data_IF_167821396481
#
_entry.id   IF_167821396481
#
_cell.length_a   1.000
_cell.length_b   1.000
_cell.length_c   1.000
_cell.angle_alpha   90.00
_cell.angle_beta   90.00
_cell.angle_gamma   90.00
#
_symmetry.space_group_name_H-M   'P 1'
#
loop_
_entity.id
_entity.type
_entity.pdbx_description
1 polymer ?
#
# COMPACT_ATOMS: atom_id res chain seq x y z
N UNK A 1 34.94 44.96 58.41
CA UNK A 1 35.42 44.15 57.79
C UNK A 1 35.43 42.52 57.97
N UNK A 2 34.50 42.15 56.66
CA UNK A 2 35.07 42.46 55.34
C UNK A 2 33.64 42.12 54.65
N UNK A 3 33.51 43.43 53.31
CA UNK A 3 33.66 42.59 51.94
C UNK A 3 33.05 41.83 51.15
N UNK A 4 32.04 42.22 50.61
CA UNK A 4 31.11 41.18 49.49
C UNK A 4 32.25 40.79 48.31
N UNK A 5 31.68 40.14 47.67
CA UNK A 5 31.01 39.98 46.24
C UNK A 5 29.74 38.85 45.83
N UNK A 6 29.08 39.79 45.02
CA UNK A 6 27.87 39.26 44.38
C UNK A 6 28.38 38.10 43.27
N UNK A 7 27.47 37.16 43.38
CA UNK A 7 27.44 36.07 42.05
C UNK A 7 26.33 36.37 41.50
N UNK A 8 26.19 36.71 40.63
CA UNK A 8 24.80 36.09 40.08
C UNK A 8 24.68 35.29 38.60
N UNK A 9 24.38 33.93 38.83
CA UNK A 9 24.22 33.32 37.27
C UNK A 9 22.52 33.04 37.04
N UNK A 10 22.74 33.85 36.30
CA UNK A 10 21.27 33.01 35.14
C UNK A 10 21.54 32.43 34.88
N UNK A 11 20.45 31.47 34.84
CA UNK A 11 20.56 30.26 34.16
C UNK A 11 19.00 30.24 33.10
N UNK A 12 19.23 30.06 31.92
CA UNK A 12 17.85 29.45 30.43
C UNK A 12 16.77 28.66 31.18
N UNK A 13 15.83 29.67 31.25
CA UNK A 13 14.39 28.45 30.92
C UNK A 13 14.48 28.03 29.40
N UNK A 14 14.80 26.43 29.23
CA UNK A 14 15.14 25.94 27.95
C UNK A 14 13.75 25.24 27.89
N UNK A 15 12.85 25.72 27.70
CA UNK A 15 11.47 24.77 26.88
C UNK A 15 11.76 23.88 26.06
N UNK A 16 11.85 22.77 25.84
CA UNK A 16 11.63 21.87 25.36
C UNK A 16 10.32 21.71 24.75
N UNK A 17 10.26 22.01 23.38
CA UNK A 17 9.55 22.08 22.54
C UNK A 17 9.23 20.27 22.22
N UNK A 18 9.02 19.35 22.80
CA UNK A 18 8.71 18.06 22.48
C UNK A 18 8.11 18.13 21.36
N UNK A 19 8.74 17.77 20.26
CA UNK A 19 7.72 17.79 18.64
C UNK A 19 7.01 15.75 18.90
N UNK A 20 6.13 15.94 19.70
CA UNK A 20 5.69 14.41 19.32
C UNK A 20 5.39 13.85 18.29
N UNK A 21 6.19 13.13 17.42
CA UNK A 21 5.91 12.49 16.56
C UNK A 21 4.40 11.67 16.38
N UNK A 22 3.87 12.87 16.20
CA UNK A 22 1.99 12.12 15.82
C UNK A 22 2.48 10.17 15.54
N UNK A 23 2.13 9.44 16.09
CA UNK A 23 1.95 8.21 15.85
C UNK A 23 1.55 7.82 14.24
N UNK A 24 2.56 7.49 13.13
CA UNK A 24 2.13 7.17 12.07
C UNK A 24 0.95 6.60 12.00
N UNK A 25 0.38 5.54 13.13
CA UNK A 25 -1.04 4.71 12.58
C UNK A 25 -2.00 5.48 12.99
N UNK A 26 -2.09 7.25 13.13
CA UNK A 26 -2.96 8.03 13.24
C UNK A 26 -3.70 8.25 12.23
N UNK A 27 -2.84 8.28 11.29
CA UNK A 27 -2.93 8.84 9.91
C UNK A 27 -3.76 8.36 8.58
N UNK A 28 -3.21 6.65 9.01
CA UNK A 28 -3.47 5.68 8.56
C UNK A 28 -5.01 5.30 8.01
N UNK A 29 -6.18 5.87 8.68
CA UNK A 29 -7.57 5.83 8.23
C UNK A 29 -8.39 6.73 7.85
N UNK A 30 -7.74 7.47 7.18
CA UNK A 30 -8.16 8.57 6.27
C UNK A 30 -8.15 8.35 4.74
N UNK A 31 -7.29 7.53 4.54
CA UNK A 31 -7.18 7.32 2.93
C UNK A 31 -8.70 6.82 2.29
N UNK A 32 -9.50 7.56 1.64
CA UNK A 32 -10.92 6.75 0.81
C UNK A 32 -10.19 5.57 -0.07
N UNK A 33 -8.46 5.91 -0.60
CA UNK A 33 -8.00 4.54 -1.60
C UNK A 33 -7.58 3.64 -0.72
N UNK A 34 -8.32 2.38 -0.74
CA UNK A 34 -7.64 1.09 0.18
C UNK A 34 -7.45 0.05 -0.88
N UNK A 35 -7.22 -1.29 -0.33
CA UNK A 35 -6.63 -2.63 -0.62
C UNK A 35 -7.80 -3.15 -0.60
N UNK A 36 -8.92 -3.37 -1.81
CA UNK A 36 -9.73 -4.51 -1.83
C UNK A 36 -9.98 -5.95 -1.64
N UNK A 37 -8.49 -6.18 -2.24
CA UNK A 37 -8.70 -7.84 -1.65
C UNK A 37 -7.36 -7.96 -2.95
N UNK A 38 -7.00 -9.22 -2.25
CA UNK A 38 -5.90 -10.11 -3.35
C UNK A 38 -6.25 -11.33 -3.72
N UNK A 39 -6.02 -11.39 -4.95
CA UNK A 39 -5.83 -13.23 -5.44
C UNK A 39 -3.75 -13.47 -5.61
N UNK A 40 -3.91 -13.42 -4.38
CA UNK A 40 -2.59 -14.16 -4.19
C UNK A 40 -1.80 -15.44 -4.59
N UNK A 41 -2.96 -16.54 -4.99
CA UNK A 41 -2.30 -17.92 -5.57
C UNK A 41 -3.20 -17.94 -6.91
N UNK A 42 -2.38 -17.80 -8.11
CA UNK A 42 -3.18 -17.89 -9.05
C UNK A 42 -3.98 -18.91 -9.61
N UNK A 43 -5.10 -19.28 -10.05
CA UNK A 43 -6.06 -20.38 -10.60
C UNK A 43 -5.06 -20.67 -11.34
N UNK A 44 -4.73 -22.12 -10.96
CA UNK A 44 -3.81 -23.53 -11.46
C UNK A 44 -2.85 -23.31 -11.28
N UNK A 45 -1.72 -24.07 -11.87
CA UNK A 45 -0.22 -24.46 -11.17
C UNK A 45 0.44 -23.30 -11.82
N UNK A 46 1.18 -22.98 -11.27
CA UNK A 46 2.41 -21.60 -10.66
C UNK A 46 2.94 -22.19 -12.35
N UNK A 47 2.85 -20.81 -13.08
CA UNK A 47 3.92 -20.83 -14.34
C UNK A 47 4.75 -19.29 -14.68
N UNK A 48 5.68 -19.30 -14.21
CA UNK A 48 6.00 -18.07 -14.72
C UNK A 48 6.41 -17.87 -16.33
N UNK A 49 5.69 -17.32 -17.11
CA UNK A 49 5.85 -17.15 -18.49
C UNK A 49 4.59 -16.14 -19.07
N UNK A 50 5.56 -15.11 -19.39
CA UNK A 50 4.62 -14.45 -20.63
C UNK A 50 3.20 -14.71 -20.94
N UNK A 51 3.64 -15.59 -22.24
CA UNK A 51 3.16 -16.24 -23.38
C UNK A 51 2.09 -17.28 -22.60
N UNK A 52 2.49 -18.02 -21.79
CA UNK A 52 1.92 -19.35 -21.09
C UNK A 52 1.90 -19.75 -19.75
N UNK A 53 2.15 -18.78 -19.23
CA UNK A 53 2.45 -18.40 -17.87
C UNK A 53 0.51 -18.06 -17.24
N UNK A 54 0.20 -18.06 -15.54
CA UNK A 54 -0.89 -17.66 -14.68
C UNK A 54 -0.47 -16.24 -14.37
N UNK A 55 0.68 -15.82 -13.99
CA UNK A 55 1.12 -15.01 -13.33
C UNK A 55 -0.04 -13.35 -13.88
N UNK A 56 -0.47 -13.15 -14.14
CA UNK A 56 -1.47 -12.10 -14.58
C UNK A 56 -2.92 -12.90 -14.10
N UNK A 57 -3.20 -13.55 -13.73
CA UNK A 57 -4.41 -14.22 -12.75
C UNK A 57 -4.02 -13.64 -11.07
N UNK A 58 -2.36 -13.52 -10.97
CA UNK A 58 -2.25 -12.67 -9.91
C UNK A 58 -2.51 -11.12 -9.52
N UNK A 59 -3.48 -10.63 -8.93
CA UNK A 59 -3.44 -9.12 -8.95
C UNK A 59 -3.84 -8.79 -7.21
N UNK A 60 -3.56 -7.35 -7.08
CA UNK A 60 -4.45 -6.97 -6.26
C UNK A 60 -5.23 -5.90 -6.61
N UNK A 61 -6.40 -5.93 -6.08
CA UNK A 61 -7.67 -4.74 -6.40
C UNK A 61 -7.26 -3.70 -5.25
N UNK A 62 -7.65 -2.88 -5.81
CA UNK A 62 -6.95 -0.98 -4.82
C UNK A 62 -8.81 -0.17 -5.25
N UNK A 63 -9.42 0.01 -4.76
CA UNK A 63 -11.04 0.30 -4.72
C UNK A 63 -10.79 2.03 -3.82
N UNK A 64 -11.19 2.44 -4.81
CA UNK A 64 -12.17 3.95 -4.37
C UNK A 64 -13.32 3.91 -3.51
N UNK A 65 -12.97 4.27 -2.38
CA UNK A 65 -14.55 4.01 -1.23
C UNK A 65 -14.85 5.48 -0.97
N UNK A 66 -14.16 6.67 -1.39
CA UNK A 66 -14.63 8.34 -1.16
C UNK A 66 -16.32 7.86 -2.19
N UNK A 67 -17.15 8.72 -1.42
CA UNK A 67 -18.55 8.76 -1.34
C UNK A 67 -18.65 9.86 -2.96
N UNK A 68 -17.54 11.16 -2.92
CA UNK A 68 -17.79 12.05 -4.12
C UNK A 68 -16.64 12.29 -4.86
N UNK A 69 -15.07 12.09 -4.18
CA UNK A 69 -13.89 12.47 -4.11
C UNK A 69 -13.12 11.25 -5.53
N UNK A 70 -12.78 11.78 -6.59
CA UNK A 70 -12.01 10.86 -7.73
C UNK A 70 -10.64 10.74 -7.16
N UNK A 71 -10.15 9.69 -7.13
CA UNK A 71 -8.38 9.60 -6.62
C UNK A 71 -7.60 9.00 -7.88
N UNK A 72 -6.82 10.29 -8.63
CA UNK A 72 -5.53 10.10 -9.25
C UNK A 72 -4.69 8.60 -8.61
N UNK A 73 -3.83 8.14 -9.24
CA UNK A 73 -3.01 6.56 -8.51
C UNK A 73 -1.95 7.27 -9.03
N UNK A 74 -1.39 8.13 -9.68
CA UNK A 74 0.07 8.64 -10.52
C UNK A 74 0.84 8.44 -9.03
N UNK A 75 1.70 7.55 -9.18
CA UNK A 75 2.66 7.75 -7.87
C UNK A 75 2.18 6.43 -6.68
N UNK A 76 1.27 6.13 -6.86
CA UNK A 76 1.02 5.42 -5.66
C UNK A 76 1.68 4.42 -5.94
N UNK A 77 2.55 3.92 -4.65
CA UNK A 77 3.20 2.35 -4.56
C UNK A 77 2.39 1.38 -4.05
N UNK A 78 2.73 0.29 -4.31
CA UNK A 78 2.00 -1.01 -4.27
C UNK A 78 3.18 -1.66 -3.68
N UNK A 79 3.67 -1.95 -2.65
CA UNK A 79 5.12 -2.96 -1.99
C UNK A 79 4.57 -3.97 -0.54
N UNK A 80 5.72 -5.41 -0.65
CA UNK A 80 5.12 -5.92 0.24
C UNK A 80 6.65 -5.69 1.41
N UNK A 81 6.26 -6.96 2.41
CA UNK A 81 7.44 -6.93 3.34
C UNK A 81 8.99 -6.97 3.10
N UNK A 82 9.36 -7.45 2.41
CA UNK A 82 10.38 -8.20 1.56
C UNK A 82 11.19 -6.93 0.64
N UNK A 83 10.32 -5.78 0.35
CA UNK A 83 11.07 -5.00 -0.81
C UNK A 83 10.96 -4.60 -2.52
N UNK A 84 9.41 -6.08 -2.88
CA UNK A 84 8.89 -5.77 -4.28
C UNK A 84 8.37 -4.68 -4.35
N UNK A 85 8.20 -3.93 -5.06
CA UNK A 85 7.26 -2.13 -5.12
C UNK A 85 6.67 -1.94 -6.82
N UNK A 86 5.74 -1.32 -6.96
CA UNK A 86 4.96 -1.29 -8.04
C UNK A 86 4.96 0.69 -7.77
N UNK A 87 4.95 0.87 -8.67
CA UNK A 87 4.42 2.62 -8.54
C UNK A 87 3.98 3.14 -10.08
N UNK A 88 2.66 3.37 -9.89
CA UNK A 88 1.53 3.65 -10.85
C UNK A 88 2.53 5.04 -11.86
N UNK A 89 2.86 4.37 -13.16
CA UNK A 89 3.64 5.54 -13.77
C UNK A 89 3.23 6.37 -14.03
N UNK A 90 1.76 6.43 -14.98
CA UNK A 90 0.61 7.26 -15.35
C UNK A 90 -0.34 7.83 -14.77
N UNK A 91 -1.10 8.79 -14.87
CA UNK A 91 -2.52 9.13 -14.72
C UNK A 91 -3.30 7.66 -14.95
N UNK A 92 -4.08 7.43 -14.20
CA UNK A 92 -5.15 6.81 -13.59
C UNK A 92 -5.84 7.11 -12.59
N UNK A 93 -7.50 7.29 -12.92
CA UNK A 93 -8.69 8.31 -12.16
C UNK A 93 -9.61 7.16 -11.89
N UNK A 94 -9.44 7.05 -10.67
CA UNK A 94 -10.78 6.36 -10.07
C UNK A 94 -11.75 6.87 -9.47
N UNK A 95 -13.48 7.24 -10.28
CA UNK A 95 -14.04 7.54 -9.29
C UNK A 95 -14.66 6.68 -8.20
N UNK A 96 -15.48 8.03 -7.62
CA UNK A 96 -16.20 7.33 -5.94
C UNK A 96 -16.72 5.78 -6.21
N UNK A 97 -16.30 4.86 -5.88
CA UNK A 97 -16.84 3.12 -5.90
C UNK A 97 -15.59 2.68 -6.83
N UNK A 98 -15.02 3.06 -7.67
CA UNK A 98 -14.40 2.43 -8.94
C UNK A 98 -13.33 1.73 -8.06
N UNK A 99 -12.70 1.28 -8.89
CA UNK A 99 -11.43 0.16 -8.73
C UNK A 99 -10.61 -0.65 -9.92
N UNK A 100 -9.01 -0.01 -9.75
CA UNK A 100 -8.25 -0.97 -10.43
C UNK A 100 -7.92 -2.45 -10.10
N UNK A 101 -7.56 -3.22 -10.78
CA UNK A 101 -6.22 -4.62 -10.73
C UNK A 101 -5.35 -3.89 -10.86
N UNK A 102 -3.95 -4.27 -10.43
CA UNK A 102 -2.48 -4.04 -10.58
C UNK A 102 -2.71 -5.58 -10.85
N UNK A 103 -2.14 -5.87 -11.88
CA UNK A 103 -1.81 -7.41 -12.36
C UNK A 103 -0.39 -7.69 -12.49
N UNK A 104 -0.26 -8.96 -11.86
CA UNK A 104 1.17 -9.39 -12.64
C UNK A 104 1.58 -9.67 -13.97
N UNK A 105 2.31 -10.42 -14.71
CA UNK A 105 2.35 -10.47 -15.72
C UNK A 105 2.83 -9.59 -16.90
N UNK A 106 2.85 -9.14 -18.42
CA UNK A 106 2.60 -8.16 -19.08
C UNK A 106 1.02 -7.86 -20.01
N UNK A 107 0.93 -6.84 -20.34
CA UNK A 107 -0.33 -6.26 -21.27
C UNK A 107 -0.19 -4.92 -21.44
N UNK A 108 -1.16 -4.58 -21.68
CA UNK A 108 -1.58 -3.00 -21.35
C UNK A 108 -2.44 -2.21 -20.56
N UNK A 109 -1.40 -1.23 -20.11
CA UNK A 109 -2.10 -0.78 -18.97
C UNK A 109 -3.56 0.39 -19.32
N UNK A 110 -4.79 0.21 -19.03
CA UNK A 110 -6.09 0.99 -19.63
C UNK A 110 -6.86 1.82 -18.07
N UNK A 111 -6.59 2.84 -18.58
CA UNK A 111 -7.62 3.70 -17.33
C UNK A 111 -9.29 3.14 -17.41
N UNK A 112 -9.92 3.07 -18.54
CA UNK A 112 -11.18 2.94 -19.28
C UNK A 112 -11.47 1.07 -18.56
N UNK A 113 -10.49 0.39 -18.69
CA UNK A 113 -11.16 -1.15 -18.25
C UNK A 113 -9.94 -1.03 -17.04
N UNK A 114 -9.59 -0.45 -15.57
CA UNK A 114 -9.03 -0.17 -14.73
C UNK A 114 -8.44 -1.30 -14.57
N UNK A 115 -7.08 -1.76 -15.37
CA UNK A 115 -6.26 -2.42 -15.42
C UNK A 115 -4.94 -1.90 -15.72
N UNK A 116 -3.74 -2.65 -14.87
CA UNK A 116 -2.59 -1.97 -14.83
C UNK A 116 -2.00 -3.18 -14.63
N UNK A 117 -0.17 -3.57 -15.63
CA UNK A 117 0.17 -4.66 -15.39
C UNK A 117 1.69 -4.22 -14.80
N UNK A 118 2.27 -5.25 -14.01
CA UNK A 118 3.47 -5.03 -13.72
C UNK A 118 4.72 -5.36 -14.87
N UNK A 119 4.43 -5.73 -15.91
CA UNK A 119 5.23 -6.16 -16.89
C UNK A 119 6.38 -6.82 -16.28
N UNK A 120 6.06 -8.15 -15.51
CA UNK A 120 6.84 -8.91 -14.61
C UNK A 120 6.37 -10.31 -14.55
N UNK A 121 6.58 -11.46 -15.55
CA UNK A 121 5.99 -12.25 -15.10
C UNK A 121 6.55 -13.45 -14.52
N UNK A 122 6.88 -13.23 -12.93
CA UNK A 122 7.33 -13.80 -11.81
C UNK A 122 5.85 -13.63 -10.72
N UNK A 123 5.72 -14.55 -10.13
CA UNK A 123 4.71 -14.69 -9.04
C UNK A 123 5.22 -13.12 -7.91
N UNK A 124 4.41 -12.37 -7.30
CA UNK A 124 4.42 -11.47 -6.22
C UNK A 124 4.28 -11.34 -4.85
N UNK A 125 3.26 -12.16 -4.84
CA UNK A 125 2.71 -12.45 -3.33
C UNK A 125 3.36 -13.80 -3.58
N UNK A 126 3.26 -14.25 -2.20
CA UNK A 126 3.91 -15.25 -0.96
C UNK A 126 2.47 -16.88 -1.29
N UNK A 127 2.15 -17.82 -1.51
CA UNK A 127 1.50 -18.65 -1.16
C UNK A 127 1.08 -19.11 -0.52
N UNK A 128 2.06 -18.83 0.61
CA UNK A 128 1.82 -19.13 1.89
C UNK A 128 1.62 -17.60 3.11
N UNK A 129 1.80 -16.42 3.13
CA UNK A 129 1.77 -15.35 3.72
C UNK A 129 2.35 -14.48 2.85
N UNK A 130 1.92 -12.79 3.05
CA UNK A 130 2.44 -11.83 2.33
C UNK A 130 1.57 -10.86 3.06
N UNK A 131 2.50 -9.47 3.09
CA UNK A 131 1.49 -8.19 3.44
C UNK A 131 1.51 -7.05 2.25
N UNK A 132 0.95 -6.66 2.57
CA UNK A 132 0.65 -5.76 0.90
C UNK A 132 0.27 -3.86 1.41
N UNK A 133 1.32 -3.16 0.82
CA UNK A 133 1.29 -2.00 1.57
C UNK A 133 0.96 -0.78 0.45
N UNK A 134 -0.20 0.25 0.39
CA UNK A 134 -0.44 1.05 -0.20
C UNK A 134 -0.24 2.31 0.12
N UNK A 135 0.66 2.85 -0.70
CA UNK A 135 1.47 3.79 -0.12
C UNK A 135 1.25 5.32 -0.82
N UNK A 136 1.02 6.43 -0.60
CA UNK A 136 0.65 7.71 -0.88
C UNK A 136 2.27 8.12 -1.80
N UNK A 137 1.99 9.54 -2.65
CA UNK A 137 3.01 9.48 -3.61
C UNK A 137 4.11 10.61 -2.70
N UNK A 138 3.18 10.86 -1.62
CA UNK A 138 4.08 11.93 -0.17
C UNK A 138 5.01 10.68 0.37
N UNK A 139 5.01 9.41 0.60
CA UNK A 139 5.24 8.46 1.00
C UNK A 139 4.22 8.24 2.57
N UNK A 140 3.10 8.56 2.76
CA UNK A 140 2.44 7.98 4.17
C UNK A 140 2.21 7.05 3.56
N UNK A 141 1.41 6.13 4.81
CA UNK A 141 1.02 5.05 4.15
C UNK A 141 -0.99 5.32 3.82
N UNK A 142 -1.40 4.59 3.23
CA UNK A 142 -2.61 4.74 2.59
C UNK A 142 -3.67 3.58 3.35
N UNK A 143 -3.04 2.07 2.97
CA UNK A 143 -3.82 0.89 3.66
C UNK A 143 -2.51 -0.23 4.12
N UNK A 144 -2.91 -0.90 4.83
CA UNK A 144 -1.76 -2.01 4.54
C UNK A 144 -2.76 -3.20 5.22
N UNK A 145 -2.76 -4.51 4.71
CA UNK A 145 -3.23 -5.80 5.01
C UNK A 145 -2.23 -7.11 4.62
N UNK A 146 -2.18 -7.82 5.95
CA UNK A 146 -1.86 -8.78 5.69
C UNK A 146 -2.32 -9.79 5.61
N UNK A 147 -2.15 -11.24 4.77
CA UNK A 147 -2.66 -12.59 4.76
C UNK A 147 -1.84 -14.07 5.56
N UNK A 148 -2.56 -14.98 5.59
CA UNK A 148 -1.93 -16.20 5.45
C UNK A 148 -2.84 -16.89 4.90
N UNK A 149 -2.42 -18.68 3.95
CA UNK A 149 -3.25 -19.20 3.39
C UNK A 149 -4.45 -19.72 4.40
N UNK A 150 -3.86 -20.40 5.22
CA UNK A 150 -4.76 -20.95 6.37
C UNK A 150 -5.09 -20.16 7.29
N UNK A 151 -5.72 -19.17 7.73
CA UNK A 151 -5.84 -18.27 8.45
C UNK A 151 -7.22 -17.10 7.11
N UNK A 152 -6.57 -16.61 6.53
CA UNK A 152 -7.62 -15.46 5.45
C UNK A 152 -8.26 -16.47 4.04
N UNK A 153 -7.74 -16.91 4.04
CA UNK A 153 -8.10 -17.85 2.93
C UNK A 153 -9.48 -19.36 2.76
N UNK A 154 -10.46 -18.97 3.46
CA UNK A 154 -11.17 -20.47 4.09
C UNK A 154 -11.83 -21.40 3.05
N UNK A 155 -11.81 -20.84 1.77
CA UNK A 155 -12.80 -21.87 1.05
C UNK A 155 -11.32 -21.92 -0.09
N UNK A 156 -10.45 -21.62 -0.12
CA UNK A 156 -9.00 -21.94 -0.59
C UNK A 156 -8.63 -21.67 -2.03
N UNK A 157 -9.36 -20.70 -2.89
CA UNK A 157 -9.44 -19.97 -4.04
C UNK A 157 -8.63 -18.92 -4.11
N UNK A 158 -7.31 -18.79 -3.46
CA UNK A 158 -6.19 -18.36 -3.56
C UNK A 158 -6.29 -16.28 -3.23
N UNK A 159 -7.64 -16.11 -2.99
CA UNK A 159 -8.01 -14.87 -2.74
C UNK A 159 -8.48 -14.69 -1.00
N UNK A 160 -8.38 -13.32 -1.23
CA UNK A 160 -8.71 -12.76 0.28
C UNK A 160 -9.44 -11.35 0.14
N UNK A 161 -10.40 -10.99 0.62
CA UNK A 161 -10.92 -10.06 0.31
C UNK A 161 -10.96 -9.08 1.81
N UNK A 162 -10.79 -8.16 1.93
CA UNK A 162 -10.35 -7.21 3.02
C UNK A 162 -11.26 -6.09 3.31
N UNK A 163 -11.78 -5.42 2.57
CA UNK A 163 -13.09 -4.47 2.34
C UNK A 163 -14.03 -4.94 1.61
N UNK A 164 -15.08 -4.51 1.74
CA UNK A 164 -16.04 -4.41 0.96
C UNK A 164 -16.46 -3.76 0.62
#
# INVERSE_FOLDING_TARGET
MRKSPAIAVAGAVAALAALAAAPAQATEYSSALKIRGVQYDAPGRDSNSCSTGNTSQEYVTIKNYSSTGTVNLKGYVIKDAVGNRFVFPANHYLQPGDYVRLRGGNGTDSDANNVVYRHNCNFIWNNDRDTIRLIKPSGAGADTHAYTKSGSDRDGNGYVTFHS
#
